data_IF_875775054856
#
_entry.id   IF_875775054856
#
_cell.length_a   1.000
_cell.length_b   1.000
_cell.length_c   1.000
_cell.angle_alpha   90.00
_cell.angle_beta   90.00
_cell.angle_gamma   90.00
#
_symmetry.space_group_name_H-M   'P 1'
#
loop_
_entity.id
_entity.type
_entity.pdbx_description
1 polymer ?
#
# COMPACT_ATOMS: atom_id res chain seq x y z
N UNK A 1 -4.71 -13.82 6.20
CA UNK A 1 -4.30 -13.98 4.78
C UNK A 1 -5.51 -12.84 4.24
N UNK A 2 -6.62 -12.95 4.06
CA UNK A 2 -7.67 -12.50 3.34
C UNK A 2 -8.32 -11.45 3.93
N UNK A 3 -8.61 -10.73 5.21
CA UNK A 3 -9.21 -10.25 5.88
C UNK A 3 -8.16 -9.24 5.93
N UNK A 4 -6.46 -9.81 6.11
CA UNK A 4 -5.51 -8.69 5.83
C UNK A 4 -5.89 -7.76 4.92
N UNK A 5 -6.29 -8.57 3.57
CA UNK A 5 -6.00 -7.73 2.35
C UNK A 5 -7.55 -6.45 2.14
N UNK A 6 -8.34 -6.70 3.32
CA UNK A 6 -9.47 -6.41 2.92
C UNK A 6 -9.46 -4.75 5.16
N UNK A 7 -8.75 -5.45 5.42
CA UNK A 7 -7.84 -4.15 6.52
C UNK A 7 -7.14 -2.98 5.75
N UNK A 8 -7.19 -2.09 6.22
CA UNK A 8 -6.87 -1.12 5.67
C UNK A 8 -5.28 -0.67 6.52
N UNK A 9 -6.02 -1.06 7.69
CA UNK A 9 -4.63 -0.30 8.67
C UNK A 9 -3.63 -1.68 8.79
N UNK A 10 -3.70 -2.95 8.21
CA UNK A 10 -2.52 -3.77 8.75
C UNK A 10 -1.31 -3.33 8.12
N UNK A 11 -1.08 -2.59 6.88
CA UNK A 11 -0.13 -2.65 6.63
C UNK A 11 0.52 -1.84 7.09
N UNK A 12 0.00 -0.80 8.13
CA UNK A 12 0.39 0.21 8.84
C UNK A 12 0.70 -0.40 10.28
N UNK A 13 0.39 -1.38 10.43
CA UNK A 13 0.59 -2.34 12.12
C UNK A 13 1.44 -3.23 11.92
N UNK A 14 2.62 -3.65 10.56
CA UNK A 14 3.26 -4.36 10.62
C UNK A 14 4.37 -3.39 10.93
N UNK A 15 5.97 -4.35 11.30
CA UNK A 15 7.03 -4.05 11.43
C UNK A 15 7.58 -2.95 10.60
N UNK A 16 7.73 -1.53 11.10
CA UNK A 16 8.27 -0.44 10.11
C UNK A 16 9.60 0.03 10.05
N UNK A 17 10.39 -0.04 9.24
CA UNK A 17 12.28 0.06 9.12
C UNK A 17 12.26 1.23 8.68
N UNK A 18 12.67 2.80 9.32
CA UNK A 18 13.06 4.09 8.61
C UNK A 18 13.93 3.83 6.79
N UNK A 19 13.43 4.40 5.72
CA UNK A 19 14.31 4.72 4.23
C UNK A 19 14.46 2.87 4.19
N UNK A 20 13.58 2.13 4.61
CA UNK A 20 13.11 0.90 3.70
C UNK A 20 11.97 0.81 2.27
N UNK A 21 12.40 -0.03 1.18
CA UNK A 21 11.48 -0.39 0.70
C UNK A 21 10.48 -1.47 0.98
N UNK A 22 8.88 -1.08 0.89
CA UNK A 22 8.37 -2.48 1.57
C UNK A 22 7.60 -2.94 0.60
N UNK A 23 7.56 -4.47 0.61
CA UNK A 23 7.12 -5.33 -0.42
C UNK A 23 5.96 -6.06 0.36
N UNK A 24 4.60 -5.66 0.29
CA UNK A 24 3.47 -6.79 0.56
C UNK A 24 3.00 -8.12 -0.06
N UNK A 25 2.95 -9.17 0.84
CA UNK A 25 2.50 -10.09 -0.04
C UNK A 25 1.03 -11.07 0.68
N UNK A 26 0.30 -10.70 -0.18
CA UNK A 26 -1.12 -11.21 0.47
C UNK A 26 -1.16 -12.65 -0.44
N UNK A 27 -0.95 -14.07 -0.01
CA UNK A 27 -1.65 -15.23 -0.62
C UNK A 27 -2.92 -15.51 -0.17
N UNK A 28 -3.82 -15.54 -0.71
CA UNK A 28 -4.97 -16.23 -0.91
C UNK A 28 -5.29 -17.26 -0.87
N UNK A 29 -5.90 -18.27 -0.81
CA UNK A 29 -6.21 -19.62 -0.51
C UNK A 29 -7.56 -19.84 -1.92
N UNK A 30 -8.32 -18.26 -1.48
CA UNK A 30 -9.56 -18.69 -2.43
C UNK A 30 -9.26 -17.56 -3.59
N UNK A 31 -9.73 -17.94 -4.56
CA UNK A 31 -9.72 -16.55 -5.68
C UNK A 31 -11.37 -15.81 -5.65
N UNK A 32 -10.49 -14.73 -5.44
CA UNK A 32 -11.91 -13.23 -5.08
C UNK A 32 -11.73 -12.58 -6.65
N UNK A 33 -12.55 -11.73 -7.05
CA UNK A 33 -13.04 -11.43 -8.48
C UNK A 33 -11.68 -10.58 -8.38
N UNK A 34 -11.31 -10.34 -9.77
CA UNK A 34 -10.11 -9.34 -10.34
C UNK A 34 -9.75 -8.34 -10.32
N UNK A 35 -11.43 -7.72 -10.60
CA UNK A 35 -11.33 -5.91 -10.50
C UNK A 35 -11.01 -5.49 -9.29
N UNK A 36 -11.87 -6.74 -8.31
CA UNK A 36 -11.43 -6.18 -6.66
C UNK A 36 -10.17 -6.36 -6.44
N UNK A 37 -9.50 -7.76 -7.08
CA UNK A 37 -8.30 -7.27 -6.31
C UNK A 37 -7.24 -6.92 -6.97
N UNK A 38 -7.46 -5.96 -8.26
CA UNK A 38 -6.46 -5.26 -8.59
C UNK A 38 -7.11 -3.86 -7.80
N UNK A 39 -7.97 -3.21 -7.35
CA UNK A 39 -8.71 -2.60 -6.59
C UNK A 39 -8.09 -2.40 -5.29
N UNK A 40 -8.14 -3.69 -4.67
CA UNK A 40 -7.31 -3.59 -3.34
C UNK A 40 -5.91 -3.07 -3.64
N UNK A 41 -5.35 -3.97 -4.23
CA UNK A 41 -4.06 -3.68 -4.57
C UNK A 41 -3.43 -2.27 -5.01
N UNK A 42 -4.18 -1.86 -5.79
CA UNK A 42 -4.01 -0.36 -5.89
C UNK A 42 -3.97 0.39 -4.87
N UNK A 43 -5.58 0.63 -4.13
CA UNK A 43 -5.66 1.52 -2.74
C UNK A 43 -4.26 0.91 -1.99
N UNK A 44 -4.16 -0.12 -1.27
CA UNK A 44 -2.94 -0.63 -0.68
C UNK A 44 -1.39 0.45 -1.15
N UNK A 45 -1.31 -0.04 -2.62
CA UNK A 45 -0.23 0.64 -3.09
C UNK A 45 0.04 2.17 -2.93
N UNK A 46 -0.87 2.66 -3.39
CA UNK A 46 -1.24 4.41 -2.93
C UNK A 46 -1.08 5.05 -1.48
N UNK A 47 -1.79 4.27 -0.67
CA UNK A 47 -1.95 4.38 0.87
C UNK A 47 -0.54 4.34 1.65
N UNK A 48 0.07 3.60 1.24
CA UNK A 48 1.37 3.57 1.79
C UNK A 48 2.58 3.32 1.19
N UNK A 49 2.65 3.92 0.03
CA UNK A 49 3.56 4.07 -0.97
C UNK A 49 4.58 2.97 -1.22
N UNK A 50 3.97 1.77 -1.07
CA UNK A 50 4.76 0.60 -0.90
C UNK A 50 4.91 -0.41 -2.20
N UNK A 51 5.26 -1.62 -2.42
CA UNK A 51 4.89 -2.42 -3.66
C UNK A 51 3.86 -3.36 -2.87
N UNK A 52 2.74 -4.29 -3.35
CA UNK A 52 1.34 -4.88 -3.01
C UNK A 52 1.63 -6.35 -4.12
N UNK A 53 1.99 -7.32 -3.82
CA UNK A 53 1.73 -8.55 -4.35
C UNK A 53 0.34 -9.63 -3.81
N UNK A 54 -0.52 -9.42 -4.79
CA UNK A 54 -1.57 -10.62 -4.25
C UNK A 54 -1.07 -11.59 -5.49
N UNK A 55 -1.57 -12.93 -4.74
CA UNK A 55 -1.15 -13.93 -5.39
C UNK A 55 -2.82 -15.07 -4.79
N UNK A 56 -3.22 -15.40 -6.04
CA UNK A 56 -4.57 -16.34 -5.76
C UNK A 56 -3.76 -17.72 -6.69
N UNK A 57 -4.89 -18.66 -6.54
CA UNK A 57 -5.05 -19.86 -7.22
C UNK A 57 -4.64 -19.73 -8.77
N UNK A 58 -5.52 -18.48 -9.04
CA UNK A 58 -5.76 -17.97 -10.34
C UNK A 58 -4.66 -17.03 -11.07
N UNK A 59 -4.12 -16.19 -10.17
CA UNK A 59 -3.57 -15.20 -10.75
C UNK A 59 -2.36 -14.38 -9.93
N UNK A 60 -2.27 -13.86 -10.18
CA UNK A 60 -0.64 -13.21 -9.47
C UNK A 60 -0.68 -11.83 -10.03
N UNK A 61 -1.25 -10.67 -9.30
CA UNK A 61 -1.13 -9.28 -9.45
C UNK A 61 -0.13 -8.66 -8.60
N UNK A 62 0.80 -7.36 -9.10
CA UNK A 62 1.55 -6.68 -8.55
C UNK A 62 0.85 -5.21 -8.68
N UNK A 63 1.32 -4.18 -7.71
CA UNK A 63 0.75 -3.15 -7.86
C UNK A 63 2.00 -2.15 -6.89
N UNK A 64 2.55 -1.27 -7.21
CA UNK A 64 3.22 -0.45 -6.77
C UNK A 64 3.06 1.04 -7.83
N UNK A 65 3.01 1.90 -6.52
CA UNK A 65 3.55 3.69 -6.78
C UNK A 65 4.38 3.96 -7.86
N UNK A 66 4.14 5.11 -8.67
CA UNK A 66 5.17 5.39 -9.68
C UNK A 66 5.63 6.81 -9.32
N UNK A 67 6.22 7.82 -9.76
CA UNK A 67 6.69 8.90 -9.88
C UNK A 67 5.50 9.64 -9.97
N UNK A 68 4.96 9.81 -10.24
CA UNK A 68 3.75 10.97 -10.34
C UNK A 68 2.49 10.28 -9.33
N UNK A 69 2.80 9.45 -7.90
CA UNK A 69 2.06 9.19 -7.36
C UNK A 69 0.76 8.57 -7.70
N UNK A 70 0.88 7.74 -8.79
CA UNK A 70 -0.30 7.07 -9.72
C UNK A 70 0.35 5.73 -9.31
N UNK A 71 -0.57 4.40 -9.76
CA UNK A 71 -0.20 3.43 -9.69
C UNK A 71 0.18 2.39 -10.78
N UNK A 72 1.45 1.94 -10.77
CA UNK A 72 1.66 0.90 -11.64
C UNK A 72 1.44 -0.11 -11.49
N UNK A 73 0.41 -1.10 -12.50
CA UNK A 73 0.05 -2.74 -12.27
C UNK A 73 0.99 -3.70 -12.89
N UNK A 74 1.01 -4.75 -12.77
CA UNK A 74 1.91 -6.11 -13.27
C UNK A 74 0.98 -7.22 -13.19
N UNK A 75 0.98 -8.23 -13.97
CA UNK A 75 0.62 -9.83 -13.98
C UNK A 75 1.48 -9.85 -15.09
N UNK A 76 0.88 -11.55 -14.98
CA UNK A 76 1.75 -12.56 -15.15
C UNK A 76 2.46 -13.89 -14.79
N UNK A 77 2.90 -14.66 -14.90
CA UNK A 77 3.66 -15.99 -13.94
C UNK A 77 4.95 -14.99 -13.38
N UNK A 78 4.99 -14.37 -13.73
CA UNK A 78 6.21 -12.90 -12.91
C UNK A 78 6.42 -12.14 -13.36
N UNK A 79 6.67 -11.15 -12.43
CA UNK A 79 7.15 -9.61 -12.23
C UNK A 79 8.29 -9.44 -10.98
N UNK A 80 8.71 -8.55 -11.67
CA UNK A 80 9.57 -7.79 -10.60
C UNK A 80 9.21 -6.10 -10.50
N UNK A 81 9.96 -5.93 -9.19
CA UNK A 81 9.67 -4.24 -8.98
C UNK A 81 10.54 -3.62 -8.91
N UNK A 82 11.09 -2.68 -10.03
CA UNK A 82 11.64 -1.37 -9.44
C UNK A 82 11.51 -0.89 -8.47
N UNK A 83 12.49 -0.79 -7.23
CA UNK A 83 12.21 -0.39 -6.32
C UNK A 83 12.06 1.87 -6.16
N UNK A 84 12.37 1.88 -7.04
CA UNK A 84 11.97 3.76 -6.92
C UNK A 84 10.59 3.82 -7.16
N UNK A 85 10.47 4.93 -6.24
CA UNK A 85 9.03 5.24 -5.90
C UNK A 85 8.11 4.89 -4.69
N UNK A 86 8.89 3.54 -3.86
CA UNK A 86 8.46 3.08 -3.23
C UNK A 86 8.97 3.56 -1.88
N UNK A 87 8.54 4.97 -1.39
CA UNK A 87 9.18 5.87 -0.47
C UNK A 87 8.63 5.47 1.05
N UNK A 88 8.11 4.67 1.17
CA UNK A 88 7.44 3.91 2.11
C UNK A 88 6.46 5.32 2.85
N UNK A 89 5.70 4.47 4.42
CA UNK A 89 4.64 5.19 4.80
C UNK A 89 4.85 6.44 5.29
N UNK A 90 6.01 6.79 5.93
CA UNK A 90 5.68 8.24 5.82
C UNK A 90 6.11 9.45 4.95
N UNK A 91 6.03 9.04 3.71
CA UNK A 91 6.15 9.94 2.69
C UNK A 91 5.12 10.13 2.04
N UNK A 92 3.73 9.80 2.93
CA UNK A 92 2.59 10.54 2.51
C UNK A 92 2.72 12.31 3.20
N UNK A 93 3.54 12.08 4.16
CA UNK A 93 3.64 13.66 5.11
C UNK A 93 4.72 14.39 4.26
N UNK A 94 4.33 15.23 4.09
CA UNK A 94 4.96 16.78 3.18
C UNK A 94 5.49 17.50 4.62
N UNK A 95 7.08 18.01 4.94
CA UNK A 95 7.21 19.03 5.40
C UNK A 95 6.95 20.47 4.70
N UNK A 96 7.10 20.66 3.88
CA UNK A 96 6.59 21.93 3.52
C UNK A 96 5.01 21.91 3.17
N UNK A 97 4.58 23.20 4.64
CA UNK A 97 2.96 23.69 4.57
C UNK A 97 2.76 24.22 3.73
N UNK A 98 3.48 24.49 2.36
CA UNK A 98 2.38 25.28 1.51
C UNK A 98 2.07 24.53 0.08
N UNK A 99 3.05 22.44 0.39
CA UNK A 99 2.83 21.59 -0.54
C UNK A 99 1.03 21.27 -0.88
N UNK A 100 0.48 21.37 -1.84
CA UNK A 100 -0.52 20.56 -1.80
C UNK A 100 -0.42 19.35 -2.56
N UNK A 101 0.38 18.81 -2.12
CA UNK A 101 0.98 17.09 -1.69
C UNK A 101 1.17 16.46 -0.35
N UNK A 102 0.28 15.41 -0.74
CA UNK A 102 0.80 14.64 0.43
C UNK A 102 -0.13 14.99 1.90
N UNK A 103 0.05 14.88 3.36
CA UNK A 103 -0.74 15.37 4.20
C UNK A 103 0.88 16.29 4.56
N UNK A 104 0.22 17.27 5.02
CA UNK A 104 1.26 18.27 6.04
C UNK A 104 1.48 17.58 7.56
N UNK A 105 2.83 17.93 7.47
CA UNK A 105 3.05 16.58 8.91
C UNK A 105 2.73 17.40 10.04
N UNK A 106 2.15 18.60 10.18
CA UNK A 106 1.39 19.07 10.95
C UNK A 106 0.41 18.65 12.00
N UNK A 107 -0.05 17.93 10.58
CA UNK A 107 -1.31 16.96 11.34
C UNK A 107 -0.83 15.68 11.53
N UNK A 108 -0.02 15.07 11.46
CA UNK A 108 0.78 13.54 11.82
C UNK A 108 -0.30 12.79 12.81
N UNK A 109 0.15 13.46 14.01
CA UNK A 109 -0.80 12.51 15.12
C UNK A 109 -2.28 12.24 14.78
N UNK A 110 -2.95 13.77 14.27
CA UNK A 110 -4.24 13.76 14.06
C UNK A 110 -4.39 12.64 13.18
N UNK A 111 -3.86 12.64 12.29
CA UNK A 111 -4.25 11.10 10.92
C UNK A 111 -3.41 9.86 11.92
N UNK A 112 -2.79 9.98 12.01
CA UNK A 112 -2.74 8.60 13.06
C UNK A 112 -3.22 8.30 13.99
N UNK A 113 -4.02 8.88 15.04
CA UNK A 113 -5.10 8.35 15.38
C UNK A 113 -6.59 8.52 14.79
N UNK A 114 -6.85 8.05 13.74
CA UNK A 114 -7.68 8.51 12.76
C UNK A 114 -7.61 6.67 12.43
N UNK A 115 -6.51 6.45 12.20
CA UNK A 115 -5.96 4.84 12.12
C UNK A 115 -6.18 3.89 13.10
N UNK A 116 -5.72 4.39 14.34
CA UNK A 116 -6.03 3.57 15.46
C UNK A 116 -7.07 3.44 15.79
N UNK A 117 -8.28 4.25 15.95
CA UNK A 117 -9.72 4.25 15.80
C UNK A 117 -10.20 3.03 15.01
N UNK A 118 -9.78 2.81 13.57
CA UNK A 118 -10.33 2.20 12.76
C UNK A 118 -9.32 0.58 13.22
N UNK A 119 -8.37 0.35 13.82
CA UNK A 119 -7.69 -1.06 14.06
C UNK A 119 -8.68 -1.55 15.13
N UNK A 120 -8.85 -0.92 16.08
CA UNK A 120 -9.72 -1.62 17.18
C UNK A 120 -10.99 -2.20 16.87
N UNK A 121 -12.01 -1.81 15.64
CA UNK A 121 -13.22 -2.76 14.92
C UNK A 121 -13.01 -3.41 14.19
#
# INVERSE_FOLDING_TARGET
MEQDLYNRVFVFNEPRFEKEHHVFIYVLDEVIPYDEAVALAKLRAIENRIAVVIKTPKYLIGAKTNRYKDVQLFTGRSFGFDLQHMYGFDSVYEKNKNSMNGINIIHKEKYEAIIDIEGEN
#
